data_IF_510885809368
#
_entry.id   IF_510885809368
#
_cell.length_a   1.000
_cell.length_b   1.000
_cell.length_c   1.000
_cell.angle_alpha   90.00
_cell.angle_beta   90.00
_cell.angle_gamma   90.00
#
_symmetry.space_group_name_H-M   'P 1'
#
loop_
_entity.id
_entity.type
_entity.pdbx_description
1 polymer ?
#
# COMPACT_ATOMS: atom_id res chain seq x y z
N UNK A 1 58.71 2.48 36.19
CA UNK A 1 59.34 3.73 37.14
C UNK A 1 60.78 3.22 36.15
N UNK A 2 60.93 4.31 34.77
CA UNK A 2 61.98 4.34 33.94
C UNK A 2 61.71 5.05 32.91
N UNK A 3 61.37 6.18 32.27
CA UNK A 3 62.73 7.35 32.59
C UNK A 3 62.44 8.29 31.16
N UNK A 4 61.49 9.42 31.40
CA UNK A 4 61.65 10.61 30.54
C UNK A 4 62.87 10.93 29.99
N UNK A 5 63.16 11.22 28.29
CA UNK A 5 64.17 11.83 28.58
C UNK A 5 63.20 12.59 27.02
N UNK A 6 63.45 13.97 27.07
CA UNK A 6 62.80 14.98 26.24
C UNK A 6 64.04 15.50 25.60
N UNK A 7 64.35 15.93 24.57
CA UNK A 7 65.05 17.04 23.30
C UNK A 7 66.28 17.15 23.21
N UNK A 8 66.87 16.46 21.55
CA UNK A 8 67.51 17.83 21.03
C UNK A 8 66.75 18.42 19.89
N UNK A 9 67.03 19.54 19.17
CA UNK A 9 66.37 19.79 17.96
C UNK A 9 67.80 19.89 16.52
N UNK A 10 66.74 20.01 15.60
CA UNK A 10 67.54 20.40 14.78
C UNK A 10 66.68 20.98 13.27
N UNK A 11 66.68 22.02 12.96
CA UNK A 11 65.64 23.30 12.44
C UNK A 11 66.66 22.62 11.08
N UNK A 12 65.53 22.47 10.01
CA UNK A 12 65.57 22.34 8.27
C UNK A 12 64.92 23.57 7.68
N UNK A 13 65.33 24.20 7.38
CA UNK A 13 64.72 24.70 6.32
C UNK A 13 63.75 24.88 5.36
N UNK A 14 63.11 24.14 4.59
CA UNK A 14 62.17 23.84 3.97
C UNK A 14 62.01 24.92 3.24
N UNK A 15 62.19 25.04 1.94
CA UNK A 15 61.18 26.12 0.49
C UNK A 15 60.03 26.07 0.45
N UNK A 16 59.44 26.89 0.50
CA UNK A 16 57.86 27.12 -0.03
C UNK A 16 57.99 27.00 -1.40
N UNK A 17 57.40 25.92 -2.08
CA UNK A 17 56.94 25.52 -3.31
C UNK A 17 55.52 25.62 -3.41
N UNK A 18 54.92 26.89 -3.69
CA UNK A 18 53.78 27.49 -4.21
C UNK A 18 52.76 26.70 -5.16
N UNK A 19 53.01 25.02 -4.96
CA UNK A 19 51.91 24.44 -6.09
C UNK A 19 50.79 24.84 -6.04
N UNK A 20 50.03 26.06 -6.84
CA UNK A 20 48.72 25.80 -6.72
C UNK A 20 47.88 24.55 -7.08
N UNK A 21 47.40 24.05 -5.98
CA UNK A 21 46.14 23.31 -6.19
C UNK A 21 45.47 23.57 -6.67
N UNK A 22 45.07 24.05 -7.66
CA UNK A 22 43.28 23.93 -8.38
C UNK A 22 42.19 22.97 -7.53
N UNK A 23 41.40 23.75 -6.87
CA UNK A 23 40.43 22.69 -6.66
C UNK A 23 40.00 22.68 -7.15
N UNK A 24 40.08 21.34 -7.76
CA UNK A 24 39.19 20.16 -8.75
C UNK A 24 37.73 19.90 -8.15
N UNK A 25 36.87 20.98 -8.40
CA UNK A 25 34.94 21.29 -8.34
C UNK A 25 35.21 20.14 -8.86
N UNK A 26 35.33 18.80 -8.31
CA UNK A 26 34.61 17.22 -9.02
C UNK A 26 32.75 17.39 -7.95
N UNK A 27 32.21 18.51 -9.14
CA UNK A 27 30.57 18.14 -8.87
C UNK A 27 30.32 16.93 -8.91
N UNK A 28 29.75 15.69 -8.10
CA UNK A 28 29.11 14.89 -7.98
C UNK A 28 28.13 14.82 -8.50
N UNK A 29 27.83 14.48 -9.73
CA UNK A 29 26.16 14.35 -10.34
C UNK A 29 25.52 14.14 -9.58
N UNK A 30 24.46 15.15 -9.42
CA UNK A 30 23.23 14.88 -8.88
C UNK A 30 23.05 13.27 -9.50
N UNK A 31 22.65 12.29 -8.53
CA UNK A 31 21.92 11.70 -8.45
C UNK A 31 20.48 11.78 -9.59
N UNK A 32 20.60 11.21 -11.17
CA UNK A 32 19.72 11.35 -12.04
C UNK A 32 18.06 10.47 -11.61
N UNK A 33 17.83 11.08 -11.03
CA UNK A 33 16.26 10.53 -10.96
C UNK A 33 15.79 10.11 -12.25
N UNK A 34 16.14 8.23 -12.49
CA UNK A 34 15.70 7.50 -13.28
C UNK A 34 13.90 7.59 -13.42
N UNK A 35 12.97 8.45 -13.87
CA UNK A 35 11.61 7.93 -14.20
C UNK A 35 11.37 6.75 -14.44
N UNK A 36 10.82 6.13 -13.41
CA UNK A 36 10.27 4.69 -14.22
C UNK A 36 9.40 4.88 -14.85
N UNK A 37 9.00 4.39 -16.07
CA UNK A 37 8.28 4.28 -17.11
C UNK A 37 7.53 3.00 -17.25
N UNK A 38 6.25 3.11 -16.81
CA UNK A 38 5.69 1.76 -16.72
C UNK A 38 5.03 2.09 -18.44
N UNK A 39 5.17 0.75 -18.87
CA UNK A 39 5.27 0.30 -20.76
C UNK A 39 2.98 0.26 -20.41
N UNK A 40 2.28 0.37 -21.31
CA UNK A 40 0.87 0.18 -21.40
C UNK A 40 0.97 -1.39 -21.53
N UNK A 41 -0.15 -1.80 -20.91
CA UNK A 41 -0.58 -3.20 -21.28
C UNK A 41 -1.65 -3.17 -22.65
N UNK A 42 -1.57 -4.37 -23.58
CA UNK A 42 -2.74 -4.42 -24.47
C UNK A 42 -3.79 -5.30 -23.64
N UNK A 43 -3.32 -6.36 -22.90
CA UNK A 43 -4.44 -7.58 -22.23
C UNK A 43 -5.61 -6.43 -21.44
N UNK A 44 -6.98 -6.53 -21.91
CA UNK A 44 -7.53 -5.82 -20.69
C UNK A 44 -7.89 -7.05 -19.70
N UNK A 45 -7.70 -6.78 -18.10
CA UNK A 45 -8.41 -7.36 -17.13
C UNK A 45 -10.10 -7.19 -16.90
N UNK A 46 -10.61 -8.31 -16.79
CA UNK A 46 -12.03 -8.37 -16.28
C UNK A 46 -11.56 -7.53 -14.69
N UNK A 47 -13.54 -7.26 -14.76
CA UNK A 47 -13.41 -6.68 -13.02
C UNK A 47 -13.14 -8.17 -12.04
N UNK A 48 -12.49 -8.32 -10.98
CA UNK A 48 -12.68 -9.40 -10.23
C UNK A 48 -14.05 -9.59 -9.32
N UNK A 49 -15.01 -10.60 -9.41
CA UNK A 49 -16.08 -10.87 -8.79
C UNK A 49 -16.00 -11.01 -7.14
N UNK A 50 -16.76 -9.92 -6.78
CA UNK A 50 -16.65 -10.28 -5.20
C UNK A 50 -17.99 -10.81 -4.74
N UNK A 51 -18.68 -11.39 -5.24
CA UNK A 51 -19.81 -12.00 -4.82
C UNK A 51 -20.43 -11.59 -3.63
N UNK A 52 -20.48 -12.36 -2.10
CA UNK A 52 -21.32 -12.43 -0.94
C UNK A 52 -20.53 -11.25 -0.64
N UNK A 53 -19.40 -10.95 -0.96
CA UNK A 53 -18.27 -9.93 0.14
C UNK A 53 -18.85 -8.11 -0.69
N UNK A 54 -19.93 -8.05 -1.85
CA UNK A 54 -19.76 -7.26 -2.56
C UNK A 54 -20.12 -6.14 -1.37
N UNK A 55 -21.30 -6.18 -0.79
CA UNK A 55 -21.74 -5.03 -0.17
C UNK A 55 -21.14 -4.79 1.11
N UNK A 56 -19.83 -5.14 1.58
CA UNK A 56 -18.79 -5.27 2.95
C UNK A 56 -17.75 -3.96 2.67
N UNK A 57 -17.62 -2.97 3.51
CA UNK A 57 -16.65 -2.41 3.37
C UNK A 57 -15.46 -2.89 4.39
N UNK A 58 -16.09 -3.51 5.26
CA UNK A 58 -14.86 -4.19 6.38
C UNK A 58 -15.21 -5.74 6.36
N UNK A 59 -14.38 -6.60 6.04
CA UNK A 59 -14.50 -8.06 5.99
C UNK A 59 -13.27 -8.69 7.19
N UNK A 60 -13.61 -9.22 8.20
CA UNK A 60 -12.08 -9.97 8.74
C UNK A 60 -12.15 -10.55 9.30
N UNK A 61 -11.17 -12.06 9.57
CA UNK A 61 -11.27 -13.47 9.97
C UNK A 61 -11.37 -13.33 11.07
N UNK A 62 -10.30 -12.85 11.81
CA UNK A 62 -10.33 -12.98 13.69
C UNK A 62 -10.93 -11.61 14.30
N UNK A 63 -10.23 -10.63 14.60
CA UNK A 63 -11.05 -9.51 15.21
C UNK A 63 -11.56 -8.20 14.24
N UNK A 64 -12.26 -7.17 14.13
CA UNK A 64 -12.44 -6.02 14.11
C UNK A 64 -11.93 -4.95 15.43
N UNK A 65 -11.05 -4.22 15.07
CA UNK A 65 -11.04 -3.31 16.20
C UNK A 65 -11.14 -1.75 16.04
N UNK A 66 -11.77 -1.16 16.52
CA UNK A 66 -11.73 0.45 16.03
C UNK A 66 -11.24 1.53 17.24
N UNK A 67 -10.36 2.62 17.21
CA UNK A 67 -10.01 3.15 18.08
C UNK A 67 -10.65 4.87 17.70
N UNK A 68 -11.08 5.56 18.38
CA UNK A 68 -11.51 6.84 18.00
C UNK A 68 -12.93 6.64 17.23
N UNK A 69 -13.20 8.20 16.91
CA UNK A 69 -14.51 7.89 16.16
C UNK A 69 -14.06 7.64 14.55
N UNK A 70 -14.02 6.18 14.28
CA UNK A 70 -14.04 5.85 12.87
C UNK A 70 -15.58 5.76 12.40
N UNK A 71 -15.75 6.03 11.12
CA UNK A 71 -16.96 6.02 10.23
C UNK A 71 -16.89 4.82 9.21
N UNK A 72 -17.84 3.41 9.28
CA UNK A 72 -17.87 2.88 8.07
C UNK A 72 -19.32 2.86 7.39
N UNK A 73 -19.24 3.08 6.21
CA UNK A 73 -20.03 3.20 4.93
C UNK A 73 -20.28 1.66 4.05
N UNK A 74 -21.13 0.89 4.27
CA UNK A 74 -21.33 -0.37 3.79
C UNK A 74 -21.38 -1.27 5.16
N UNK A 75 -21.51 -2.59 4.97
CA UNK A 75 -21.98 -3.71 5.99
C UNK A 75 -20.50 -3.70 6.25
N UNK A 76 -19.97 -4.18 7.58
CA UNK A 76 -18.94 -4.69 9.02
C UNK A 76 -19.30 -6.25 8.80
N UNK A 77 -18.36 -7.30 8.02
CA UNK A 77 -18.23 -8.75 8.56
C UNK A 77 -17.07 -9.02 9.31
N UNK A 78 -17.20 -10.12 9.83
CA UNK A 78 -16.61 -10.93 10.66
C UNK A 78 -16.66 -12.57 10.88
N UNK A 79 -15.98 -13.16 10.69
CA UNK A 79 -16.57 -14.68 10.65
C UNK A 79 -14.81 -15.56 10.28
N UNK A 80 -14.61 -16.15 10.91
CA UNK A 80 -15.31 -16.94 12.03
C UNK A 80 -15.07 -16.63 13.42
N UNK A 81 -13.87 -15.17 13.75
CA UNK A 81 -13.91 -14.36 14.59
C UNK A 81 -15.58 -13.77 15.29
N UNK A 82 -15.65 -13.74 16.25
CA UNK A 82 -16.76 -12.82 16.71
C UNK A 82 -16.47 -11.50 17.91
N UNK A 83 -14.89 -11.13 17.70
CA UNK A 83 -14.68 -10.07 18.97
C UNK A 83 -14.46 -9.10 17.72
N UNK A 84 -15.13 -7.85 18.17
CA UNK A 84 -15.53 -6.47 17.96
C UNK A 84 -15.11 -5.37 19.45
N UNK A 85 -14.30 -4.34 19.11
CA UNK A 85 -14.08 -3.42 19.76
C UNK A 85 -14.21 -2.24 19.16
N UNK A 86 -14.51 -1.17 20.26
CA UNK A 86 -14.61 -0.22 19.45
C UNK A 86 -15.93 0.60 18.96
N UNK A 87 -16.86 0.04 19.40
CA UNK A 87 -18.33 0.56 18.54
C UNK A 87 -19.29 0.66 19.72
N UNK A 88 -19.36 1.65 20.33
CA UNK A 88 -19.14 2.88 19.75
C UNK A 88 -17.42 3.69 20.69
N UNK A 89 -16.76 4.71 20.06
CA UNK A 89 -17.28 5.93 19.38
C UNK A 89 -17.04 5.56 18.08
N UNK A 90 -16.50 4.18 17.34
CA UNK A 90 -16.92 4.01 15.60
C UNK A 90 -18.39 3.90 15.65
N UNK A 91 -18.83 4.44 14.71
CA UNK A 91 -20.09 3.83 13.81
C UNK A 91 -19.56 3.23 12.15
N UNK A 92 -21.08 2.56 12.24
CA UNK A 92 -21.19 1.65 10.82
C UNK A 92 -22.76 2.17 9.93
N UNK A 93 -22.48 2.62 9.57
CA UNK A 93 -24.15 3.35 8.18
C UNK A 93 -24.73 1.88 7.95
N UNK A 94 -23.57 0.67 7.79
CA UNK A 94 -24.92 -0.82 6.98
C UNK A 94 -24.15 -1.71 8.45
N UNK A 95 -24.94 -2.89 8.11
CA UNK A 95 -25.38 -4.18 8.59
C UNK A 95 -23.83 -4.48 9.75
N UNK A 96 -23.76 -5.02 10.80
CA UNK A 96 -22.81 -6.00 11.30
C UNK A 96 -23.06 -7.06 11.12
N UNK A 97 -22.52 -7.79 10.53
CA UNK A 97 -22.55 -9.50 10.28
C UNK A 97 -21.75 -10.65 10.78
N UNK A 98 -21.73 -10.83 12.29
CA UNK A 98 -20.69 -11.16 12.82
C UNK A 98 -21.35 -13.07 13.35
N UNK A 99 -20.22 -13.63 13.05
CA UNK A 99 -20.63 -14.83 12.83
C UNK A 99 -21.66 -15.55 12.46
N UNK A 100 -22.24 -14.64 11.41
CA UNK A 100 -23.46 -15.50 10.84
C UNK A 100 -23.42 -15.93 9.33
N UNK A 101 -24.45 -16.18 8.92
CA UNK A 101 -24.36 -17.15 7.71
C UNK A 101 -23.68 -16.04 6.44
N UNK A 102 -24.42 -15.27 6.30
CA UNK A 102 -24.14 -13.71 5.66
C UNK A 102 -22.59 -13.45 6.03
N UNK A 103 -22.27 -13.03 6.67
CA UNK A 103 -20.38 -13.19 6.88
C UNK A 103 -19.88 -14.31 6.34
N UNK A 104 -20.13 -15.70 6.85
CA UNK A 104 -19.55 -16.67 6.45
C UNK A 104 -19.52 -16.86 4.89
N UNK A 105 -20.92 -16.71 4.24
CA UNK A 105 -20.76 -16.92 2.76
C UNK A 105 -19.76 -15.78 2.20
N UNK A 106 -19.94 -14.33 2.72
CA UNK A 106 -18.96 -13.46 2.62
C UNK A 106 -17.31 -14.04 2.38
N UNK A 107 -16.75 -14.24 3.18
CA UNK A 107 -15.59 -15.03 3.69
C UNK A 107 -15.16 -16.17 2.52
N UNK A 108 -16.31 -16.87 2.15
CA UNK A 108 -15.99 -17.77 1.62
C UNK A 108 -15.93 -17.05 -0.31
N UNK A 109 -16.50 -15.94 -0.31
CA UNK A 109 -16.55 -15.64 -1.71
C UNK A 109 -15.21 -14.13 -1.93
N UNK A 110 -14.71 -13.84 -0.53
CA UNK A 110 -13.37 -13.36 -0.61
C UNK A 110 -12.12 -14.27 -0.79
N UNK A 111 -12.45 -15.57 -0.29
CA UNK A 111 -11.43 -16.29 -0.78
C UNK A 111 -11.78 -16.68 -2.23
N UNK A 112 -12.38 -17.40 -2.77
CA UNK A 112 -12.38 -17.12 -4.31
C UNK A 112 -12.31 -16.05 -4.94
N UNK A 113 -12.17 -14.60 -4.41
CA UNK A 113 -11.73 -13.31 -5.13
C UNK A 113 -10.54 -13.31 -4.36
N UNK A 114 -10.08 -13.08 -4.23
CA UNK A 114 -8.44 -13.32 -4.23
C UNK A 114 -7.67 -13.95 -4.38
N UNK A 115 -8.25 -15.52 -4.61
CA UNK A 115 -7.56 -16.42 -5.80
C UNK A 115 -7.92 -16.08 -7.13
N UNK A 116 -8.74 -15.66 -7.48
CA UNK A 116 -8.70 -14.92 -8.60
C UNK A 116 -8.02 -13.98 -9.10
N UNK A 117 -7.93 -12.90 -8.32
CA UNK A 117 -6.79 -11.98 -8.36
C UNK A 117 -5.14 -12.41 -8.53
N UNK A 118 -4.99 -13.38 -7.33
CA UNK A 118 -4.01 -13.99 -7.54
C UNK A 118 -3.34 -14.93 -8.21
N UNK A 119 -4.21 -15.15 -8.89
CA UNK A 119 -4.17 -16.55 -10.27
C UNK A 119 -3.52 -15.95 -11.55
N UNK A 120 -4.40 -14.78 -11.80
CA UNK A 120 -4.10 -13.82 -12.82
C UNK A 120 -2.97 -13.87 -13.34
N UNK A 121 -2.98 -14.15 -15.01
CA UNK A 121 -1.79 -14.52 -15.32
C UNK A 121 -2.12 -13.60 -16.74
N UNK A 122 -0.73 -12.72 -17.55
CA UNK A 122 -1.23 -12.30 -19.18
C UNK A 122 0.59 -12.20 -20.10
N UNK A 123 0.41 -12.31 -21.00
CA UNK A 123 2.43 -12.03 -21.34
C UNK A 123 2.64 -10.53 -21.45
N UNK A 124 1.91 -9.49 -20.96
CA UNK A 124 2.38 -8.34 -20.66
C UNK A 124 2.42 -7.78 -19.66
N UNK A 125 2.19 -8.39 -18.34
CA UNK A 125 2.01 -8.33 -17.38
C UNK A 125 2.79 -7.41 -16.60
N UNK A 126 3.02 -6.47 -15.87
CA UNK A 126 4.09 -5.48 -15.50
C UNK A 126 4.48 -6.16 -14.09
N UNK A 127 6.36 -6.03 -13.73
CA UNK A 127 6.66 -6.18 -12.60
C UNK A 127 6.94 -4.98 -11.38
N UNK A 128 6.36 -5.01 -10.48
CA UNK A 128 6.50 -3.59 -9.21
C UNK A 128 7.73 -4.26 -8.47
N UNK A 129 8.08 -3.39 -7.80
CA UNK A 129 8.85 -3.39 -6.60
C UNK A 129 9.31 -2.30 -5.67
N UNK A 130 9.80 -2.65 -4.27
CA UNK A 130 9.41 -1.81 -3.34
C UNK A 130 8.92 -0.34 -3.46
N UNK A 131 9.02 1.12 -3.31
CA UNK A 131 8.22 2.26 -3.56
C UNK A 131 7.94 2.51 -4.90
N UNK A 132 6.48 2.58 -4.85
CA UNK A 132 5.80 3.11 -6.25
C UNK A 132 5.18 4.19 -6.23
N UNK A 133 5.45 5.28 -5.23
CA UNK A 133 4.91 6.36 -5.76
C UNK A 133 5.71 6.90 -6.13
N UNK A 134 5.13 8.47 -6.96
CA UNK A 134 5.49 8.72 -7.73
C UNK A 134 5.56 8.03 -9.51
N UNK A 135 4.86 7.19 -9.36
CA UNK A 135 4.40 6.61 -10.59
C UNK A 135 3.41 6.56 -10.93
N UNK A 136 2.96 6.42 -12.09
CA UNK A 136 1.64 6.67 -13.28
C UNK A 136 1.61 4.82 -13.59
N UNK A 137 0.30 4.25 -13.27
CA UNK A 137 0.04 3.11 -13.43
C UNK A 137 -1.09 3.02 -14.48
N UNK A 138 -1.43 2.60 -15.70
CA UNK A 138 -2.43 2.47 -16.66
C UNK A 138 -2.78 0.78 -16.45
N UNK A 139 -4.21 0.84 -17.14
CA UNK A 139 -4.77 -0.22 -17.15
C UNK A 139 -4.09 -1.60 -17.14
N UNK A 140 -4.14 -2.55 -16.54
CA UNK A 140 -3.76 -4.01 -16.35
C UNK A 140 -3.17 -4.57 -15.46
N UNK A 141 -2.40 -5.47 -15.30
CA UNK A 141 -2.00 -6.66 -14.25
C UNK A 141 -0.32 -5.96 -14.17
N UNK A 142 -0.19 -6.27 -12.60
CA UNK A 142 0.87 -5.85 -12.00
C UNK A 142 1.31 -6.64 -10.95
N UNK A 143 2.30 -7.60 -10.36
CA UNK A 143 3.36 -8.19 -9.59
C UNK A 143 4.30 -7.74 -9.26
N UNK A 144 4.35 -7.82 -7.60
CA UNK A 144 5.02 -7.65 -7.03
C UNK A 144 5.57 -8.85 -6.42
N UNK A 145 6.90 -9.62 -6.50
CA UNK A 145 7.26 -10.86 -5.67
C UNK A 145 7.72 -10.39 -4.31
N UNK A 146 8.04 -9.40 -3.88
CA UNK A 146 8.25 -8.71 -2.66
C UNK A 146 6.92 -8.07 -2.00
N UNK A 147 7.77 -7.32 -1.03
CA UNK A 147 6.78 -6.11 -0.10
C UNK A 147 6.77 -5.12 -1.40
N UNK A 148 5.13 -4.12 -1.14
CA UNK A 148 5.07 -3.09 -1.90
C UNK A 148 4.73 -1.72 -1.35
N UNK A 149 5.25 -0.62 -1.72
CA UNK A 149 5.01 0.35 -0.48
C UNK A 149 4.93 1.44 -1.25
N UNK A 150 4.02 2.68 -1.02
CA UNK A 150 4.29 3.97 -1.20
C UNK A 150 4.71 4.81 -0.24
N UNK A 151 6.25 4.78 -0.35
CA UNK A 151 6.92 5.56 0.85
C UNK A 151 6.99 6.84 0.85
N UNK A 152 7.31 6.97 -0.45
CA UNK A 152 7.73 8.82 -1.13
C UNK A 152 6.64 8.73 -2.27
N UNK A 153 6.16 10.31 -2.54
CA UNK A 153 5.16 10.58 -3.76
C UNK A 153 4.12 9.98 -3.45
N UNK A 154 3.28 10.10 -3.99
CA UNK A 154 2.13 9.91 -4.78
C UNK A 154 1.81 8.89 -5.68
N UNK A 155 0.96 7.57 -5.73
CA UNK A 155 0.95 6.96 -6.92
C UNK A 155 -0.98 7.36 -7.71
N UNK A 156 -0.01 7.11 -8.78
CA UNK A 156 -0.97 7.66 -9.86
C UNK A 156 -2.03 6.59 -10.51
N UNK A 157 -3.37 6.56 -10.99
CA UNK A 157 -3.73 5.28 -11.37
C UNK A 157 -3.98 6.52 -12.38
N UNK A 158 -4.26 6.27 -13.96
CA UNK A 158 -4.56 6.78 -15.36
C UNK A 158 -4.91 5.73 -16.17
N UNK A 159 -6.74 6.19 -16.16
CA UNK A 159 -7.69 5.27 -17.16
C UNK A 159 -7.21 5.50 -18.32
N UNK A 160 -6.39 6.53 -19.37
CA UNK A 160 -6.27 7.19 -20.47
C UNK A 160 -7.74 7.20 -20.73
N UNK A 161 -8.70 7.42 -20.31
CA UNK A 161 -9.92 7.61 -20.55
C UNK A 161 -11.08 6.75 -21.05
N UNK A 162 -11.04 5.36 -20.44
CA UNK A 162 -11.64 4.28 -20.24
C UNK A 162 -12.13 3.92 -18.68
N UNK A 163 -13.17 4.50 -18.32
CA UNK A 163 -13.81 4.02 -16.81
C UNK A 163 -14.04 2.79 -16.60
N UNK A 164 -14.20 1.80 -17.86
CA UNK A 164 -14.22 0.52 -17.35
C UNK A 164 -12.66 0.03 -17.21
N UNK A 165 -11.86 0.91 -17.38
CA UNK A 165 -10.33 0.03 -17.43
C UNK A 165 -10.14 -0.29 -15.59
N UNK A 166 -9.46 -1.85 -15.33
CA UNK A 166 -9.26 -2.63 -14.41
C UNK A 166 -7.75 -2.59 -14.00
N UNK A 167 -7.25 -2.69 -12.95
CA UNK A 167 -6.12 -2.51 -12.57
C UNK A 167 -6.01 -3.82 -11.56
N UNK A 168 -5.20 -4.36 -11.50
CA UNK A 168 -4.91 -5.57 -10.48
C UNK A 168 -3.76 -5.49 -9.68
N UNK A 169 -3.42 -5.21 -8.93
CA UNK A 169 -2.19 -5.48 -8.36
C UNK A 169 -1.82 -6.65 -7.63
N UNK A 170 -0.43 -7.87 -8.04
CA UNK A 170 -0.29 -8.73 -6.84
C UNK A 170 0.47 -8.81 -6.50
N UNK A 171 0.79 -8.57 -4.68
CA UNK A 171 2.13 -8.34 -3.87
C UNK A 171 2.18 -9.71 -3.38
N UNK A 172 3.62 -10.38 -3.10
CA UNK A 172 3.81 -11.05 -2.61
C UNK A 172 3.46 -11.55 -0.89
N UNK A 173 4.67 -10.41 -0.25
CA UNK A 173 4.42 -9.75 0.89
C UNK A 173 3.60 -8.42 1.11
N UNK A 174 3.55 -7.80 2.43
CA UNK A 174 3.03 -6.45 2.48
C UNK A 174 2.89 -5.21 1.64
N UNK A 175 1.72 -5.06 1.61
CA UNK A 175 1.32 -3.48 0.94
C UNK A 175 1.40 -2.20 2.09
N UNK A 176 2.19 -1.39 2.19
CA UNK A 176 2.45 -0.46 3.11
C UNK A 176 2.43 1.11 2.48
N UNK A 177 2.10 2.00 3.34
CA UNK A 177 1.93 3.38 2.70
C UNK A 177 2.45 4.62 4.11
N UNK A 178 3.64 5.05 3.49
CA UNK A 178 4.13 5.83 5.01
C UNK A 178 2.97 7.32 4.95
N UNK A 179 3.26 8.00 5.76
CA UNK A 179 2.12 9.29 6.23
C UNK A 179 1.93 10.28 5.25
N UNK A 180 0.17 10.58 5.15
CA UNK A 180 -0.11 11.53 4.21
C UNK A 180 0.09 10.90 2.79
N UNK A 181 0.47 9.91 2.55
CA UNK A 181 0.53 9.44 1.17
C UNK A 181 -0.73 9.12 0.58
N UNK A 182 -1.14 9.19 -0.94
CA UNK A 182 -2.70 9.15 -1.47
C UNK A 182 -2.00 8.37 -2.82
N UNK A 183 -3.16 7.87 -3.12
CA UNK A 183 -3.90 6.89 -4.36
C UNK A 183 -4.86 8.50 -5.16
N UNK A 184 -4.25 8.42 -6.39
CA UNK A 184 -4.75 9.29 -7.07
C UNK A 184 -5.50 8.74 -8.13
N UNK A 185 -6.21 9.40 -8.68
CA UNK A 185 -7.64 8.79 -10.24
C UNK A 185 -7.27 9.67 -10.84
N UNK A 186 -7.11 9.28 -12.06
CA UNK A 186 -7.40 10.17 -13.06
C UNK A 186 -7.78 10.07 -14.43
N UNK A 187 -8.12 10.75 -15.31
CA UNK A 187 -8.75 10.29 -16.91
C UNK A 187 -9.60 9.31 -16.89
N UNK A 188 -10.77 9.32 -15.78
CA UNK A 188 -11.80 8.14 -15.62
C UNK A 188 -11.62 6.63 -14.84
N UNK A 189 -10.13 6.88 -14.23
CA UNK A 189 -9.60 6.03 -13.27
C UNK A 189 -11.11 6.00 -11.90
N UNK A 190 -11.56 4.53 -11.76
CA UNK A 190 -13.07 4.63 -10.68
C UNK A 190 -12.03 3.38 -9.39
N UNK A 191 -12.37 4.02 -8.02
CA UNK A 191 -11.72 2.74 -7.39
C UNK A 191 -12.47 1.75 -7.48
N UNK A 192 -13.53 1.46 -7.85
CA UNK A 192 -14.71 0.26 -7.86
C UNK A 192 -13.87 -1.03 -8.68
N UNK A 193 -12.74 -0.53 -10.07
CA UNK A 193 -11.90 -1.14 -10.69
C UNK A 193 -10.85 -1.51 -10.39
N UNK A 194 -10.11 -0.96 -9.03
CA UNK A 194 -8.54 -1.06 -8.44
C UNK A 194 -8.91 -2.36 -7.14
N UNK A 195 -7.98 -3.36 -7.82
CA UNK A 195 -8.21 -4.67 -6.99
C UNK A 195 -6.72 -4.81 -6.59
N UNK A 196 -6.40 -5.07 -5.18
CA UNK A 196 -4.85 -5.21 -4.34
C UNK A 196 -5.19 -6.42 -3.67
N UNK A 197 -4.33 -7.38 -4.74
CA UNK A 197 -4.06 -8.74 -3.64
C UNK A 197 -2.97 -8.62 -2.75
N UNK A 198 -2.65 -9.04 -1.78
CA UNK A 198 -1.86 -9.15 -0.79
C UNK A 198 -1.23 -10.22 -0.02
N UNK A 199 -0.62 -10.69 -0.48
CA UNK A 199 0.09 -12.12 0.33
C UNK A 199 0.58 -12.11 2.08
N UNK A 200 0.17 -11.05 2.53
CA UNK A 200 0.51 -10.98 3.80
C UNK A 200 -0.71 -9.79 4.38
N UNK A 201 0.20 -8.69 4.99
CA UNK A 201 -0.66 -7.84 5.29
C UNK A 201 -0.80 -6.41 4.93
N UNK A 202 -1.20 -5.67 4.84
CA UNK A 202 -1.05 -4.25 4.40
C UNK A 202 -1.77 -3.22 5.75
N UNK A 203 -0.55 -1.96 5.54
CA UNK A 203 -0.50 -0.89 6.87
C UNK A 203 -0.71 0.40 5.93
N UNK A 204 -1.48 1.09 6.29
CA UNK A 204 -1.99 2.55 6.03
C UNK A 204 -1.21 3.67 6.54
N UNK A 205 -0.75 4.44 6.54
CA UNK A 205 0.33 5.35 7.78
C UNK A 205 -0.75 6.37 7.69
N UNK A 206 -0.55 6.80 8.60
CA UNK A 206 -1.57 8.02 9.21
C UNK A 206 -2.17 9.08 7.90
N UNK A 207 -3.14 9.44 7.96
CA UNK A 207 -3.55 10.63 7.24
C UNK A 207 -3.56 9.89 5.54
N UNK A 208 -3.40 9.09 5.30
CA UNK A 208 -3.19 8.49 4.06
C UNK A 208 -4.52 8.23 3.39
N UNK A 209 -4.38 8.62 1.92
CA UNK A 209 -5.90 8.20 1.02
C UNK A 209 -5.96 7.37 0.33
N UNK A 210 -6.26 6.00 0.21
CA UNK A 210 -6.16 4.74 -0.12
C UNK A 210 -7.52 4.67 -1.24
N UNK A 211 -7.49 4.09 -1.82
CA UNK A 211 -8.39 3.62 -3.06
C UNK A 211 -8.34 2.30 -3.71
N UNK A 212 -9.84 1.31 -3.76
CA UNK A 212 -9.86 0.52 -4.12
C UNK A 212 -10.07 -1.29 -3.42
N UNK A 213 -10.23 -2.43 -3.95
CA UNK A 213 -10.47 -3.34 -3.17
C UNK A 213 -9.20 -4.37 -2.87
N UNK A 214 -9.14 -4.23 -1.47
CA UNK A 214 -7.85 -4.48 -0.79
C UNK A 214 -8.04 -6.10 -0.66
N UNK A 215 -7.48 -7.07 -0.67
CA UNK A 215 -7.34 -8.29 -0.33
C UNK A 215 -6.41 -8.49 0.60
N UNK A 216 -6.32 -8.49 2.11
CA UNK A 216 -4.95 -9.27 2.70
C UNK A 216 -5.48 -10.99 2.96
N UNK A 217 -4.39 -11.49 2.85
CA UNK A 217 -4.45 -12.66 3.23
C UNK A 217 -4.42 -12.77 5.12
N UNK A 218 -3.52 -11.78 5.82
CA UNK A 218 -3.65 -11.95 6.95
C UNK A 218 -4.59 -10.54 7.08
N UNK A 219 -3.91 -9.17 7.77
CA UNK A 219 -4.51 -8.27 8.51
C UNK A 219 -4.80 -7.00 7.46
N UNK A 220 -5.17 -6.30 8.02
CA UNK A 220 -5.19 -4.87 7.59
C UNK A 220 -5.42 -3.94 8.45
N UNK A 221 -3.90 -2.76 8.73
CA UNK A 221 -4.61 -1.71 9.72
C UNK A 221 -4.31 -0.20 9.33
N UNK A 222 -5.44 0.32 9.58
CA UNK A 222 -5.43 1.91 9.32
C UNK A 222 -4.70 2.88 10.27
N UNK A 223 -3.59 2.93 10.16
CA UNK A 223 -3.23 4.18 11.33
C UNK A 223 -4.17 5.58 11.40
N UNK A 224 -3.94 6.28 12.88
CA UNK A 224 -4.86 7.87 12.57
C UNK A 224 -5.29 8.40 11.37
N UNK A 225 -6.51 8.65 11.19
CA UNK A 225 -7.13 9.72 9.93
C UNK A 225 -6.88 9.00 8.84
N UNK A 226 -6.17 7.77 8.21
CA UNK A 226 -6.28 7.19 7.05
C UNK A 226 -7.49 7.09 6.37
N UNK A 227 -7.58 6.97 5.12
CA UNK A 227 -9.04 7.02 4.81
C UNK A 227 -9.51 5.93 3.40
N UNK A 228 -10.17 4.86 3.08
CA UNK A 228 -10.16 3.99 1.99
C UNK A 228 -11.50 4.33 1.50
N UNK A 229 -11.03 4.75 -0.27
CA UNK A 229 -12.52 4.77 -0.72
C UNK A 229 -12.24 3.21 -1.36
N UNK A 230 -13.08 2.14 -1.08
CA UNK A 230 -13.36 0.67 -1.43
C UNK A 230 -13.57 -0.01 0.02
N UNK A 231 -12.90 -1.37 -0.21
CA UNK A 231 -13.35 -2.05 0.50
C UNK A 231 -11.76 -2.43 1.36
N UNK A 232 -12.00 -3.15 2.27
CA UNK A 232 -10.43 -3.70 3.20
C UNK A 232 -11.44 -5.26 4.02
N UNK A 233 -10.89 -6.58 2.95
CA UNK A 233 -11.06 -7.48 3.06
C UNK A 233 -10.19 -8.41 3.57
N UNK A 234 -10.04 -9.04 4.71
CA UNK A 234 -8.47 -9.58 5.45
C UNK A 234 -9.32 -10.73 5.64
N UNK A 235 -8.47 -11.89 4.75
CA UNK A 235 -9.07 -13.36 5.10
C UNK A 235 -8.66 -14.07 6.55
N UNK A 236 -7.81 -13.82 7.12
CA UNK A 236 -7.66 -14.51 8.29
C UNK A 236 -7.25 -13.42 9.53
N UNK A 237 -6.97 -12.90 8.96
CA UNK A 237 -6.61 -11.94 10.56
C UNK A 237 -7.54 -10.98 10.61
N UNK A 238 -7.04 -9.70 11.13
CA UNK A 238 -8.12 -8.64 11.94
C UNK A 238 -7.94 -7.46 11.19
N UNK A 239 -8.60 -6.76 11.35
CA UNK A 239 -9.16 -5.26 10.49
C UNK A 239 -8.70 -4.37 11.63
N UNK A 240 -7.59 -3.52 11.87
CA UNK A 240 -7.39 -2.60 12.74
C UNK A 240 -8.14 -1.17 12.28
N UNK A 241 -8.19 -0.16 13.34
CA UNK A 241 -8.89 1.45 12.33
C UNK A 241 -8.27 2.34 13.50
N UNK A 242 -8.30 3.45 13.70
CA UNK A 242 -7.94 4.79 14.32
C UNK A 242 -9.06 5.59 13.81
N UNK A 243 -9.55 6.32 14.06
CA UNK A 243 -10.27 7.78 13.35
C UNK A 243 -10.07 7.76 11.98
N UNK A 244 -10.83 6.55 11.43
CA UNK A 244 -11.10 6.57 9.91
C UNK A 244 -12.38 7.04 9.09
N UNK A 245 -11.95 6.96 8.25
CA UNK A 245 -13.33 7.19 6.82
C UNK A 245 -13.18 6.24 5.90
N UNK A 246 -13.86 5.07 5.93
CA UNK A 246 -14.36 3.87 5.45
C UNK A 246 -15.39 4.15 4.27
N UNK A 247 -15.20 4.18 3.02
CA UNK A 247 -16.33 4.39 2.31
C UNK A 247 -16.31 3.47 1.19
N UNK A 248 -17.73 2.42 0.74
CA UNK A 248 -18.11 1.65 -0.30
C UNK A 248 -17.81 2.39 -1.34
N UNK A 249 -17.15 1.69 -2.65
CA UNK A 249 -18.00 1.87 -4.04
C UNK A 249 -18.63 0.48 -4.36
#
# INVERSE_FOLDING_TARGET
MKSNKTFMAFTIVSAILIAGCKKDTTTTPAPVSTKIVIPNQNTVQASVILGGASTFSILAGSTVTSTGATTITGDLGLSPGSSISGFPPATVTGTKHIDDTVAAVAKRALVTAYNDAAGRTCPDMVTLSGNIGGIILTPGLYKSTSSLAISSGDLTFDAKGNSNAVFIIQIASTLTTTSGRQVILVNGASASNIFWQVGSSATFGTTSVFKGTIFAMQSITFNTGATLDGKALARTGGVTMATNAIVIQ
#
